data_IF_214185648104
#
_entry.id   IF_214185648104
#
_cell.length_a   1.000
_cell.length_b   1.000
_cell.length_c   1.000
_cell.angle_alpha   90.00
_cell.angle_beta   90.00
_cell.angle_gamma   90.00
#
_symmetry.space_group_name_H-M   'P 1'
#
loop_
_entity.id
_entity.type
_entity.pdbx_description
1 polymer ?
#
# COMPACT_ATOMS: atom_id res chain seq x y z
N UNK A 1 -23.34 26.84 -9.34
CA UNK A 1 -24.16 25.26 -9.06
C UNK A 1 -23.28 24.17 -10.01
N UNK A 2 -23.41 23.17 -9.59
CA UNK A 2 -23.31 22.02 -10.86
C UNK A 2 -23.84 20.93 -10.89
N UNK A 3 -23.87 19.84 -11.65
CA UNK A 3 -24.95 18.87 -11.87
C UNK A 3 -23.42 17.62 -11.87
N UNK A 4 -23.97 16.48 -11.18
CA UNK A 4 -23.09 16.01 -11.26
C UNK A 4 -24.26 14.06 -11.31
N UNK A 5 -23.66 13.16 -11.92
CA UNK A 5 -24.27 12.00 -11.53
C UNK A 5 -23.42 11.01 -11.63
N UNK A 6 -23.68 10.11 -10.67
CA UNK A 6 -23.15 8.72 -10.99
C UNK A 6 -23.87 7.43 -11.14
N UNK A 7 -23.22 6.46 -11.51
CA UNK A 7 -24.45 5.07 -11.62
C UNK A 7 -23.52 3.81 -11.05
N UNK A 8 -24.31 2.67 -10.91
CA UNK A 8 -23.92 1.55 -10.65
C UNK A 8 -24.41 0.19 -11.23
N UNK A 9 -23.36 -0.90 -11.85
CA UNK A 9 -24.69 -1.89 -12.21
C UNK A 9 -23.62 -3.64 -11.51
N UNK A 10 -24.58 -4.30 -11.63
CA UNK A 10 -24.19 -5.73 -11.07
C UNK A 10 -25.51 -6.64 -11.73
N UNK A 11 -24.62 -7.76 -12.12
CA UNK A 11 -25.78 -8.84 -12.77
C UNK A 11 -27.06 -8.54 -13.28
N UNK A 12 -27.03 -7.32 -14.22
CA UNK A 12 -27.68 -6.80 -15.25
C UNK A 12 -28.56 -5.68 -14.39
N UNK A 13 -28.69 -5.78 -13.45
CA UNK A 13 -29.28 -4.62 -12.58
C UNK A 13 -28.22 -3.05 -12.51
N UNK A 14 -29.18 -2.15 -12.80
CA UNK A 14 -28.42 -0.39 -12.45
C UNK A 14 -28.88 0.15 -11.78
N UNK A 15 -28.40 1.09 -10.83
CA UNK A 15 -29.11 2.72 -10.65
C UNK A 15 -28.37 4.06 -11.17
N UNK A 16 -28.87 4.58 -10.98
CA UNK A 16 -28.22 6.18 -11.18
C UNK A 16 -29.05 7.17 -10.67
N UNK A 17 -27.93 7.66 -10.01
CA UNK A 17 -28.22 8.68 -9.21
C UNK A 17 -27.89 10.38 -10.00
N UNK A 18 -28.87 11.39 -9.91
CA UNK A 18 -28.17 12.59 -10.30
C UNK A 18 -28.29 13.55 -9.33
N UNK A 19 -27.23 14.65 -9.26
CA UNK A 19 -27.60 15.62 -8.20
C UNK A 19 -27.10 16.78 -8.92
N UNK A 20 -27.99 17.69 -8.42
CA UNK A 20 -27.91 19.65 -8.84
C UNK A 20 -27.42 19.83 -7.30
N UNK A 21 -26.05 20.48 -7.31
CA UNK A 21 -25.39 20.77 -5.80
C UNK A 21 -24.84 22.42 -6.25
N UNK A 22 -25.09 22.79 -5.07
CA UNK A 22 -24.69 24.18 -4.97
C UNK A 22 -23.58 24.39 -3.42
N UNK A 23 -22.39 24.86 -3.47
CA UNK A 23 -21.45 24.35 -2.38
C UNK A 23 -21.55 23.09 -1.84
N UNK A 24 -21.64 23.11 -0.81
CA UNK A 24 -21.79 21.65 -0.30
C UNK A 24 -22.99 21.25 0.07
N UNK A 25 -24.09 21.68 -0.45
CA UNK A 25 -25.53 21.36 -0.10
C UNK A 25 -26.22 20.95 -1.66
N UNK A 26 -27.15 19.71 -1.29
CA UNK A 26 -28.03 19.20 -2.72
C UNK A 26 -28.99 20.12 -2.75
N UNK A 27 -29.52 20.40 -4.04
CA UNK A 27 -30.36 21.42 -4.31
C UNK A 27 -32.10 20.75 -4.85
N UNK A 28 -31.52 19.61 -5.52
CA UNK A 28 -32.40 18.38 -6.39
C UNK A 28 -31.25 17.42 -6.32
N UNK A 29 -31.87 16.00 -6.23
CA UNK A 29 -31.74 14.71 -6.70
C UNK A 29 -32.79 13.65 -6.80
N UNK A 30 -32.19 13.41 -8.06
CA UNK A 30 -33.06 12.09 -8.45
C UNK A 30 -32.28 10.58 -8.61
N UNK A 31 -32.44 9.96 -7.36
CA UNK A 31 -32.03 9.06 -6.79
C UNK A 31 -32.84 8.06 -5.98
N UNK A 32 -33.69 6.92 -6.54
CA UNK A 32 -34.30 5.79 -6.45
C UNK A 32 -33.49 4.99 -5.17
N UNK A 33 -34.31 4.32 -4.46
CA UNK A 33 -33.80 3.22 -4.00
C UNK A 33 -32.72 3.75 -2.37
N UNK A 34 -32.60 5.21 -1.93
CA UNK A 34 -32.27 5.65 -0.80
C UNK A 34 -32.92 5.33 0.27
N UNK A 35 -32.33 5.38 1.47
CA UNK A 35 -33.17 5.36 2.60
C UNK A 35 -33.70 6.83 3.13
N UNK A 36 -33.76 7.81 2.38
CA UNK A 36 -33.66 9.44 2.78
C UNK A 36 -33.72 10.54 1.46
N UNK A 37 -34.83 11.42 1.53
CA UNK A 37 -34.50 12.44 0.23
C UNK A 37 -32.84 13.17 0.28
N UNK A 38 -32.26 13.05 -0.45
CA UNK A 38 -30.95 13.92 -0.46
C UNK A 38 -31.48 15.61 -0.53
N UNK A 39 -32.96 16.16 -1.61
CA UNK A 39 -32.68 17.26 -1.14
C UNK A 39 -32.35 17.89 -0.11
N UNK A 40 -31.76 19.14 -0.20
CA UNK A 40 -31.16 20.23 1.10
C UNK A 40 -30.28 19.61 1.89
N UNK A 41 -30.02 18.41 2.00
CA UNK A 41 -28.75 17.64 2.63
C UNK A 41 -27.28 18.22 2.31
N UNK A 42 -26.39 18.60 2.67
CA UNK A 42 -24.76 18.34 2.78
C UNK A 42 -24.63 17.32 1.90
N UNK A 43 -23.70 17.57 1.30
CA UNK A 43 -22.53 16.22 0.85
C UNK A 43 -22.50 15.29 1.95
N UNK A 44 -22.02 15.48 3.12
CA UNK A 44 -21.66 14.86 4.41
C UNK A 44 -22.78 14.19 4.69
N UNK A 45 -23.94 14.60 5.10
CA UNK A 45 -24.79 14.15 5.34
C UNK A 45 -25.50 12.81 4.13
N UNK A 46 -25.10 13.31 3.04
CA UNK A 46 -25.86 12.42 1.62
C UNK A 46 -25.00 11.25 1.75
N UNK A 47 -23.75 11.43 2.35
CA UNK A 47 -22.78 10.19 2.47
C UNK A 47 -23.12 9.64 3.71
N UNK A 48 -23.49 9.76 4.11
CA UNK A 48 -24.41 8.92 6.00
C UNK A 48 -25.98 7.68 5.68
N UNK A 49 -26.11 8.56 4.30
CA UNK A 49 -27.95 7.77 3.90
C UNK A 49 -27.55 6.39 3.07
N UNK A 50 -27.90 5.98 4.33
CA UNK A 50 -28.22 4.31 3.68
C UNK A 50 -29.25 3.85 2.48
N UNK A 51 -29.40 2.96 1.88
CA UNK A 51 -30.51 2.20 0.39
C UNK A 51 -29.81 0.91 0.46
N UNK A 52 -30.58 0.71 -0.81
CA UNK A 52 -30.28 -0.47 -1.08
C UNK A 52 -28.88 -0.18 -2.56
N UNK A 53 -28.36 -1.46 -2.08
CA UNK A 53 -26.78 -1.58 -2.56
C UNK A 53 -26.59 -0.46 -3.78
N UNK A 54 -26.96 -1.21 -4.97
CA UNK A 54 -26.41 -0.41 -6.07
C UNK A 54 -27.07 1.39 -6.17
N UNK A 55 -28.25 1.50 -5.42
CA UNK A 55 -28.28 3.04 -5.18
C UNK A 55 -27.36 4.08 -4.73
N UNK A 56 -26.80 3.45 -3.42
CA UNK A 56 -25.84 3.59 -2.58
C UNK A 56 -24.87 3.73 -2.93
N UNK A 57 -24.68 2.95 -4.05
CA UNK A 57 -23.13 2.65 -4.72
C UNK A 57 -23.16 3.99 -5.76
N UNK A 58 -24.10 4.07 -6.25
CA UNK A 58 -24.21 5.11 -7.74
C UNK A 58 -24.18 6.16 -6.61
N UNK A 59 -24.72 6.59 -5.81
CA UNK A 59 -24.74 7.91 -5.05
C UNK A 59 -23.37 8.01 -4.52
N UNK A 60 -22.34 7.42 -4.01
CA UNK A 60 -21.03 7.37 -3.82
C UNK A 60 -19.94 7.55 -4.79
N UNK A 61 -20.57 7.15 -6.17
CA UNK A 61 -19.79 7.77 -7.42
C UNK A 61 -20.17 8.85 -7.96
N UNK A 62 -21.42 9.41 -7.54
CA UNK A 62 -21.44 10.76 -7.92
C UNK A 62 -20.86 12.02 -6.97
N UNK A 63 -20.51 11.24 -5.51
CA UNK A 63 -20.22 12.28 -4.61
C UNK A 63 -18.85 12.08 -4.64
N UNK A 64 -18.34 11.10 -4.64
CA UNK A 64 -16.53 11.31 -4.85
C UNK A 64 -15.95 12.24 -5.61
N UNK A 65 -16.21 12.42 -6.83
CA UNK A 65 -15.17 13.42 -7.39
C UNK A 65 -15.74 15.12 -6.95
N UNK A 66 -16.74 15.38 -6.30
CA UNK A 66 -17.49 16.73 -6.17
C UNK A 66 -17.00 16.74 -4.37
N UNK A 67 -16.77 15.78 -3.43
CA UNK A 67 -16.79 15.30 -2.32
C UNK A 67 -16.29 16.93 -1.72
N UNK A 68 -16.83 17.58 -0.22
CA UNK A 68 -16.30 18.43 0.15
C UNK A 68 -17.01 19.23 1.58
N UNK A 69 -17.05 19.39 2.76
CA UNK A 69 -17.18 19.60 3.53
C UNK A 69 -16.60 20.98 4.66
N UNK A 70 -17.54 21.38 5.33
CA UNK A 70 -16.80 22.75 6.00
C UNK A 70 -15.38 21.79 7.33
N UNK A 71 -14.69 22.77 7.37
CA UNK A 71 -13.82 22.07 8.46
C UNK A 71 -14.63 22.21 9.66
N UNK A 72 -14.43 21.26 10.39
CA UNK A 72 -14.39 21.04 12.17
C UNK A 72 -13.33 20.23 12.49
N UNK A 73 -12.71 20.53 13.62
CA UNK A 73 -11.10 20.44 14.15
C UNK A 73 -11.17 19.03 15.01
N UNK A 74 -12.87 18.74 15.25
CA UNK A 74 -12.78 17.16 15.72
C UNK A 74 -13.47 15.82 15.03
N UNK A 75 -12.76 16.76 13.52
CA UNK A 75 -13.41 15.51 12.45
C UNK A 75 -12.13 14.47 12.52
N UNK A 76 -12.19 13.60 11.94
CA UNK A 76 -10.72 12.26 11.45
C UNK A 76 -11.68 11.85 10.22
N UNK A 77 -10.68 11.77 9.29
CA UNK A 77 -10.78 10.93 8.00
C UNK A 77 -10.37 9.41 8.29
N UNK A 78 -11.10 8.33 8.04
CA UNK A 78 -10.39 6.92 8.28
C UNK A 78 -10.55 6.38 6.97
N UNK A 79 -9.24 5.75 6.72
CA UNK A 79 -9.01 4.52 6.08
C UNK A 79 -9.32 3.56 5.51
N UNK A 80 -10.59 3.02 5.32
CA UNK A 80 -11.18 1.98 5.06
C UNK A 80 -10.77 1.04 3.95
N UNK A 81 -10.51 -0.25 4.52
CA UNK A 81 -10.47 -1.47 3.87
C UNK A 81 -11.19 -2.41 3.14
N UNK A 82 -12.35 -2.33 4.46
CA UNK A 82 -13.84 -3.28 4.76
C UNK A 82 -12.87 -4.33 5.29
N UNK A 83 -11.56 -4.41 6.21
CA UNK A 83 -11.30 -5.07 7.03
C UNK A 83 -11.63 -5.10 8.51
N UNK A 84 -11.45 -5.83 9.15
CA UNK A 84 -11.19 -5.65 11.16
C UNK A 84 -10.68 -4.56 11.61
N UNK A 85 -9.21 -4.22 11.12
CA UNK A 85 -8.27 -3.26 11.67
C UNK A 85 -9.03 -1.81 11.15
N UNK A 86 -9.04 -1.59 10.26
CA UNK A 86 -10.08 -0.28 9.45
C UNK A 86 -11.37 -0.01 10.28
N UNK A 87 -12.21 -1.24 10.29
CA UNK A 87 -13.55 -0.94 11.29
C UNK A 87 -13.17 -1.23 12.50
N UNK A 88 -12.23 -1.09 13.06
CA UNK A 88 -11.66 -0.53 14.74
C UNK A 88 -11.14 0.64 14.95
N UNK A 89 -10.47 1.22 14.11
CA UNK A 89 -10.23 2.71 13.68
C UNK A 89 -11.09 3.32 13.47
N UNK A 90 -12.07 3.05 12.71
CA UNK A 90 -13.16 3.97 12.51
C UNK A 90 -14.11 3.98 14.24
N UNK A 91 -14.31 2.59 14.57
CA UNK A 91 -15.40 2.82 16.22
C UNK A 91 -14.49 3.77 16.78
N UNK A 92 -12.81 3.58 16.90
CA UNK A 92 -12.31 4.26 17.64
C UNK A 92 -11.82 6.02 17.00
N UNK A 93 -12.41 6.52 16.20
CA UNK A 93 -12.24 7.60 15.73
C UNK A 93 -13.50 8.11 15.80
N UNK A 94 -14.66 7.64 16.51
CA UNK A 94 -15.65 8.55 17.17
C UNK A 94 -16.70 9.00 16.43
N UNK A 95 -17.79 9.10 17.22
CA UNK A 95 -18.94 10.11 15.95
C UNK A 95 -18.82 10.91 14.63
N UNK A 96 -17.45 11.67 14.76
CA UNK A 96 -17.03 12.84 13.68
C UNK A 96 -16.55 12.19 12.77
N UNK A 97 -16.26 10.66 13.07
CA UNK A 97 -15.38 10.42 11.96
C UNK A 97 -16.03 10.11 10.26
N UNK A 98 -14.99 10.17 9.09
CA UNK A 98 -15.55 9.94 7.63
C UNK A 98 -15.06 8.56 6.96
N UNK A 99 -15.69 7.57 6.77
CA UNK A 99 -15.05 6.26 6.12
C UNK A 99 -14.65 6.93 4.33
N UNK A 100 -13.09 6.72 4.41
CA UNK A 100 -12.83 6.85 2.71
C UNK A 100 -12.28 6.06 2.17
N UNK A 101 -12.44 5.23 1.19
CA UNK A 101 -12.29 3.79 0.66
C UNK A 101 -11.51 4.31 -0.60
N UNK A 102 -10.37 4.05 -1.03
CA UNK A 102 -9.77 4.26 -2.50
C UNK A 102 -10.11 3.09 -3.32
N UNK A 103 -10.83 3.11 -4.47
CA UNK A 103 -11.05 2.12 -5.34
C UNK A 103 -10.03 2.09 -6.37
N UNK A 104 -9.27 1.13 -6.06
CA UNK A 104 -7.92 0.83 -6.84
C UNK A 104 -7.65 -0.21 -8.21
N UNK A 105 -6.66 -0.22 -8.64
CA UNK A 105 -7.20 -0.46 -10.36
C UNK A 105 -6.73 -2.22 -9.89
N UNK A 106 -7.45 -3.42 -10.23
CA UNK A 106 -6.93 -4.77 -10.19
C UNK A 106 -6.74 -4.55 -11.88
N UNK A 107 -6.06 -5.85 -11.73
CA UNK A 107 -5.87 -6.46 -13.08
C UNK A 107 -7.66 -7.14 -13.75
N UNK A 108 -7.67 -6.67 -14.86
CA UNK A 108 -8.82 -7.42 -15.66
C UNK A 108 -8.96 -8.73 -15.87
N UNK A 109 -7.83 -9.04 -16.19
CA UNK A 109 -7.64 -10.46 -16.50
C UNK A 109 -7.19 -11.07 -15.21
N UNK A 110 -7.32 -10.76 -13.96
CA UNK A 110 -6.48 -11.87 -13.05
C UNK A 110 -8.19 -12.52 -12.55
N UNK A 111 -7.64 -13.71 -11.61
CA UNK A 111 -8.27 -14.90 -11.68
C UNK A 111 -9.51 -14.54 -10.24
N UNK A 112 -9.53 -13.23 -9.42
CA UNK A 112 -11.00 -12.79 -9.02
C UNK A 112 -10.44 -11.67 -8.56
N UNK A 113 -11.30 -10.50 -8.58
CA UNK A 113 -11.47 -9.56 -7.88
C UNK A 113 -11.81 -9.17 -6.59
N UNK A 114 -11.89 -10.49 -5.94
CA UNK A 114 -12.66 -10.32 -4.37
C UNK A 114 -11.28 -10.50 -3.48
N UNK A 115 -10.58 -10.93 -3.80
CA UNK A 115 -9.38 -11.13 -2.67
C UNK A 115 -8.43 -9.81 -2.61
N UNK A 116 -8.64 -8.69 -3.42
CA UNK A 116 -8.27 -7.50 -3.21
C UNK A 116 -8.65 -6.65 -1.86
N UNK A 117 -7.76 -5.97 -0.84
CA UNK A 117 -8.25 -4.83 -0.60
C UNK A 117 -8.92 -3.56 -0.85
N UNK A 118 -8.91 -4.04 -2.28
CA UNK A 118 -9.79 -3.02 -2.81
C UNK A 118 -10.61 -3.14 -4.07
N UNK A 119 -11.45 -4.57 -3.91
CA UNK A 119 -12.19 -5.06 -4.17
C UNK A 119 -13.55 -4.13 -4.24
N UNK A 120 -14.60 -4.55 -4.78
CA UNK A 120 -15.52 -3.88 -5.09
C UNK A 120 -16.53 -4.61 -3.27
N UNK A 121 -16.56 -5.70 -2.81
CA UNK A 121 -16.85 -6.14 -2.06
C UNK A 121 -16.27 -5.69 -1.18
N UNK A 122 -14.83 -5.25 -1.04
CA UNK A 122 -14.09 -4.39 0.14
C UNK A 122 -14.38 -3.00 0.16
N UNK A 123 -15.07 -2.30 -0.65
CA UNK A 123 -15.79 -1.11 -0.77
C UNK A 123 -17.16 -1.32 -0.06
N UNK A 124 -17.78 -2.21 -0.70
CA UNK A 124 -19.36 -2.24 -0.02
C UNK A 124 -18.94 -2.69 1.24
N UNK A 125 -18.16 -3.41 1.97
CA UNK A 125 -18.23 -3.51 3.17
C UNK A 125 -17.81 -2.56 4.16
N UNK A 126 -16.67 -1.67 3.12
CA UNK A 126 -16.37 -0.52 4.26
C UNK A 126 -17.32 0.61 4.43
N UNK A 127 -18.52 0.35 3.42
CA UNK A 127 -19.58 1.52 3.19
C UNK A 127 -20.23 0.76 4.78
N UNK A 128 -20.58 -0.45 4.12
CA UNK A 128 -21.43 -0.76 5.06
C UNK A 128 -21.35 -1.00 6.99
N UNK A 129 -19.64 -0.57 6.79
CA UNK A 129 -19.07 -0.63 8.21
C UNK A 129 -19.94 0.93 9.08
N UNK A 130 -19.34 1.88 7.87
CA UNK A 130 -19.71 3.22 8.32
C UNK A 130 -21.51 3.16 8.40
N UNK A 131 -21.78 2.97 7.68
CA UNK A 131 -23.50 3.52 7.63
C UNK A 131 -23.77 3.06 9.08
N UNK A 132 -23.14 1.11 9.54
CA UNK A 132 -24.28 0.40 10.38
C UNK A 132 -23.84 0.54 11.57
N UNK A 133 -23.08 2.29 11.28
CA UNK A 133 -22.38 2.91 12.80
C UNK A 133 -23.47 5.10 12.74
N UNK A 134 -23.99 5.17 11.71
CA UNK A 134 -24.19 6.23 11.37
C UNK A 134 -23.40 7.18 10.74
N UNK A 135 -22.47 6.94 10.35
CA UNK A 135 -21.04 7.53 9.94
C UNK A 135 -21.02 7.60 8.12
N UNK A 136 -20.77 8.67 7.59
CA UNK A 136 -20.55 8.77 6.06
C UNK A 136 -19.76 7.75 5.76
N UNK A 137 -19.85 8.10 4.15
CA UNK A 137 -18.93 7.19 3.62
C UNK A 137 -18.44 7.62 2.32
N UNK A 138 -17.08 7.84 1.69
CA UNK A 138 -16.87 8.04 0.41
C UNK A 138 -15.79 6.95 -0.45
N UNK A 139 -16.32 6.94 -1.49
CA UNK A 139 -15.25 6.44 -2.56
C UNK A 139 -14.74 7.19 -3.31
N UNK A 140 -13.38 7.03 -3.40
CA UNK A 140 -12.74 7.90 -4.26
C UNK A 140 -12.30 6.84 -5.37
N UNK A 141 -12.44 6.82 -6.84
CA UNK A 141 -11.91 6.31 -7.49
C UNK A 141 -10.49 6.96 -8.20
N UNK A 142 -9.49 5.49 -7.91
CA UNK A 142 -8.52 6.18 -7.94
C UNK A 142 -7.65 4.81 -9.15
N UNK A 143 -8.78 4.42 -9.99
CA UNK A 143 -7.79 3.04 -10.86
C UNK A 143 -6.70 3.75 -11.66
N UNK A 144 -7.06 4.33 -12.39
CA UNK A 144 -6.31 4.82 -13.51
C UNK A 144 -4.82 5.54 -12.92
N UNK A 145 -5.07 6.58 -11.89
CA UNK A 145 -4.14 7.31 -11.48
C UNK A 145 -2.97 6.45 -10.28
N UNK A 146 -3.82 5.26 -10.21
CA UNK A 146 -2.97 4.32 -8.71
C UNK A 146 -1.81 3.16 -10.29
N UNK A 147 -2.71 3.22 -11.46
CA UNK A 147 -1.95 2.36 -12.36
C UNK A 147 -0.84 2.61 -13.03
N UNK A 148 -1.02 3.64 -13.39
CA UNK A 148 0.33 4.79 -14.10
C UNK A 148 1.54 5.47 -13.15
N UNK A 149 0.83 5.61 -11.14
CA UNK A 149 1.83 5.92 -10.30
C UNK A 149 2.17 4.46 -9.39
N UNK A 150 1.96 3.50 -9.95
CA UNK A 150 1.77 2.06 -9.01
C UNK A 150 2.53 0.83 -9.73
N UNK A 151 1.29 0.48 -10.33
CA UNK A 151 1.47 -1.02 -11.08
C UNK A 151 2.53 -0.68 -12.46
N UNK A 152 2.24 0.51 -13.26
CA UNK A 152 3.22 0.07 -14.38
C UNK A 152 4.56 0.55 -13.87
N UNK A 153 4.94 1.28 -13.05
CA UNK A 153 6.46 1.38 -12.56
C UNK A 153 7.05 0.48 -11.86
N UNK A 154 6.28 -0.66 -11.14
CA UNK A 154 6.38 -1.68 -10.80
C UNK A 154 6.99 -2.95 -12.11
N UNK A 155 5.76 -2.81 -12.51
CA UNK A 155 6.23 -3.86 -14.31
C UNK A 155 7.17 -3.69 -14.81
N UNK A 156 7.66 -1.83 -15.26
CA UNK A 156 8.74 -1.58 -15.65
C UNK A 156 9.77 -1.63 -14.70
N UNK A 157 10.11 -1.91 -13.61
CA UNK A 157 10.85 -1.99 -12.64
C UNK A 157 11.25 -3.39 -12.85
N UNK A 158 10.70 -4.48 -12.88
CA UNK A 158 10.99 -5.91 -13.40
C UNK A 158 11.42 -6.24 -15.21
N UNK A 159 11.29 -5.27 -15.79
CA UNK A 159 11.86 -5.20 -17.62
C UNK A 159 13.19 -4.50 -16.92
N UNK A 160 13.64 -4.04 -16.16
CA UNK A 160 14.97 -3.37 -15.87
C UNK A 160 16.10 -4.59 -15.10
N UNK A 161 15.48 -5.42 -14.63
CA UNK A 161 15.81 -6.39 -13.72
C UNK A 161 16.00 -6.37 -12.19
N UNK A 162 15.14 -5.19 -11.72
CA UNK A 162 14.83 -4.94 -10.44
C UNK A 162 13.86 -6.04 -9.94
N UNK A 163 13.42 -5.94 -8.48
CA UNK A 163 12.78 -6.16 -7.54
C UNK A 163 11.69 -5.66 -6.65
N UNK A 164 11.17 -4.05 -7.47
CA UNK A 164 10.61 -3.45 -6.92
C UNK A 164 9.46 -3.85 -5.76
N UNK A 165 9.28 -3.23 -4.73
CA UNK A 165 8.44 -3.22 -3.95
C UNK A 165 6.83 -2.13 -3.91
N UNK A 166 5.97 -2.69 -4.47
CA UNK A 166 4.94 -1.68 -5.19
C UNK A 166 4.22 -1.04 -3.64
N UNK A 167 4.59 -1.45 -2.39
CA UNK A 167 3.97 -1.05 -1.00
C UNK A 167 4.70 0.04 -0.92
N UNK A 168 6.03 0.19 -0.82
CA UNK A 168 6.63 1.30 -0.54
C UNK A 168 6.56 2.65 -1.46
N UNK A 169 6.16 2.30 -2.47
CA UNK A 169 6.12 3.60 -3.51
C UNK A 169 4.18 3.47 -3.28
N UNK A 170 3.26 2.85 -3.18
CA UNK A 170 1.98 3.11 -2.58
C UNK A 170 1.81 4.16 -1.54
N UNK A 171 2.15 3.43 -0.45
CA UNK A 171 2.10 4.18 0.73
C UNK A 171 2.67 5.10 0.78
N UNK A 172 3.92 5.40 0.56
CA UNK A 172 5.10 6.70 0.26
C UNK A 172 4.90 7.96 -0.08
N UNK A 173 4.36 7.77 -1.43
CA UNK A 173 3.60 8.80 -2.20
C UNK A 173 2.59 9.05 -2.77
N UNK A 174 1.39 7.51 -2.67
CA UNK A 174 0.18 7.55 -3.51
C UNK A 174 -1.01 8.03 -2.51
N UNK A 175 -1.14 6.71 -1.76
CA UNK A 175 -2.21 6.54 -0.82
C UNK A 175 -2.49 7.44 -0.08
N UNK A 176 -1.14 7.80 1.11
CA UNK A 176 -1.63 8.80 1.74
C UNK A 176 -1.38 10.04 1.46
N UNK A 177 -0.98 10.55 0.14
CA UNK A 177 -0.96 11.63 -0.60
C UNK A 177 -2.59 12.01 -0.72
N UNK A 178 -3.26 11.12 -1.34
CA UNK A 178 -4.63 11.00 -1.49
C UNK A 178 -5.83 11.01 -0.57
N UNK A 179 -4.99 10.22 0.81
CA UNK A 179 -5.90 10.25 1.43
C UNK A 179 -5.86 11.80 2.41
N UNK A 180 -4.48 11.98 2.66
CA UNK A 180 -4.30 13.57 3.30
C UNK A 180 -5.07 15.12 2.80
N UNK A 181 -5.24 14.73 1.05
CA UNK A 181 -5.65 15.27 -0.07
C UNK A 181 -7.53 15.21 0.26
N UNK A 182 -8.15 14.30 0.47
CA UNK A 182 -9.12 13.96 1.05
C UNK A 182 -9.91 14.71 2.31
N UNK A 183 -8.77 14.26 3.89
CA UNK A 183 -8.97 14.45 4.49
C UNK A 183 -9.22 16.60 5.15
N UNK A 184 -8.37 16.59 4.15
CA UNK A 184 -8.70 18.31 4.04
C UNK A 184 -9.75 18.35 3.08
N UNK A 185 -10.44 18.03 2.16
CA UNK A 185 -11.12 18.52 1.64
C UNK A 185 -12.69 18.28 2.26
N UNK A 186 -12.19 17.11 2.67
CA UNK A 186 -13.76 16.53 4.07
C UNK A 186 -13.74 17.62 5.05
N UNK A 187 -12.79 18.60 5.42
CA UNK A 187 -12.72 19.32 6.33
C UNK A 187 -12.14 18.43 7.65
N UNK A 188 -11.32 17.70 7.81
CA UNK A 188 -10.98 16.70 8.78
C UNK A 188 -10.01 16.89 8.94
N UNK A 189 -9.41 17.56 10.07
CA UNK A 189 -7.75 17.72 10.78
C UNK A 189 -6.78 16.50 10.61
N UNK A 190 -7.46 15.36 11.22
CA UNK A 190 -6.42 13.97 11.26
C UNK A 190 -7.29 12.88 10.29
N UNK A 191 -6.41 12.15 9.92
CA UNK A 191 -6.07 11.00 9.06
C UNK A 191 -5.83 10.16 9.57
N UNK A 192 -6.87 8.97 10.44
CA UNK A 192 -6.51 7.34 10.54
C UNK A 192 -6.43 6.47 9.91
N UNK A 193 -5.68 5.42 10.34
CA UNK A 193 -5.81 4.39 9.34
C UNK A 193 -5.42 3.15 10.24
N UNK A 194 -5.95 1.74 9.86
CA UNK A 194 -6.06 0.43 10.74
C UNK A 194 -4.64 0.04 10.49
N UNK A 195 -3.23 0.98 10.38
CA UNK A 195 -2.17 0.36 10.10
C UNK A 195 -1.37 0.35 11.79
N UNK A 196 -1.02 -1.20 11.73
CA UNK A 196 0.31 -1.12 13.18
C UNK A 196 1.44 -0.60 13.30
N UNK A 197 1.56 0.79 13.68
CA UNK A 197 2.38 1.46 13.17
C UNK A 197 2.62 2.53 14.55
N UNK A 198 3.57 3.22 15.07
CA UNK A 198 3.56 3.93 16.14
C UNK A 198 3.97 5.40 15.24
N UNK A 199 3.87 6.52 16.15
CA UNK A 199 4.70 7.67 15.75
C UNK A 199 5.08 8.49 17.47
N UNK A 200 6.48 8.62 16.88
CA UNK A 200 6.93 8.71 18.18
C UNK A 200 7.61 9.82 17.90
N UNK A 201 7.63 11.04 19.54
CA UNK A 201 8.98 11.71 19.42
C UNK A 201 10.49 11.53 19.36
N UNK A 202 11.53 11.86 18.37
CA UNK A 202 12.73 11.47 18.53
C UNK A 202 13.62 12.80 18.27
N UNK A 203 14.69 13.05 18.21
CA UNK A 203 15.60 14.53 18.08
C UNK A 203 14.56 15.12 17.82
N UNK A 204 13.64 15.79 18.50
CA UNK A 204 12.70 17.11 18.36
C UNK A 204 11.61 16.64 16.86
N UNK A 205 11.76 15.97 16.92
CA UNK A 205 10.59 15.43 15.66
C UNK A 205 9.93 14.25 15.79
N UNK A 206 8.45 13.82 15.16
CA UNK A 206 7.90 13.07 15.09
C UNK A 206 8.46 11.75 13.95
N UNK A 207 8.38 11.39 14.17
CA UNK A 207 8.87 9.71 13.77
C UNK A 207 7.98 8.94 13.36
N UNK A 208 8.06 7.98 12.88
CA UNK A 208 7.65 6.88 12.35
C UNK A 208 7.83 6.03 13.28
N UNK A 209 7.20 4.63 14.09
CA UNK A 209 7.97 3.85 14.87
C UNK A 209 7.32 2.61 14.54
N UNK A 210 7.89 1.31 14.62
CA UNK A 210 7.16 0.35 15.08
C UNK A 210 5.94 0.12 16.01
N UNK A 211 5.18 -1.30 15.33
CA UNK A 211 3.95 -1.27 16.32
C UNK A 211 4.15 -2.23 17.89
N UNK A 212 3.83 -1.99 18.61
CA UNK A 212 3.59 -2.84 19.45
C UNK A 212 3.50 -4.52 19.39
N UNK A 213 2.79 -4.91 18.78
CA UNK A 213 2.72 -5.89 18.00
C UNK A 213 3.89 -6.17 16.91
N UNK A 214 4.99 -7.09 17.40
CA UNK A 214 6.00 -7.16 16.28
C UNK A 214 5.46 -8.12 14.62
N UNK A 215 4.38 -8.74 15.24
CA UNK A 215 4.11 -9.88 14.40
C UNK A 215 3.34 -8.76 13.30
N UNK A 216 2.47 -7.87 13.80
CA UNK A 216 1.79 -7.07 12.60
C UNK A 216 2.57 -5.77 12.39
N UNK A 217 3.95 -5.41 12.76
CA UNK A 217 4.48 -4.32 12.24
C UNK A 217 4.35 -4.08 10.92
N UNK A 218 3.75 -3.39 10.49
CA UNK A 218 3.66 -2.15 9.12
C UNK A 218 4.41 -1.07 9.40
N UNK A 219 5.82 -0.54 10.04
CA UNK A 219 6.51 0.64 10.00
C UNK A 219 7.55 0.38 8.68
N UNK A 220 7.59 -0.98 8.32
CA UNK A 220 8.47 -1.12 6.76
C UNK A 220 7.95 -0.57 6.10
N UNK A 221 6.89 -1.30 5.76
CA UNK A 221 6.18 -0.78 4.44
C UNK A 221 5.28 0.80 4.70
N UNK A 222 5.86 1.52 5.50
CA UNK A 222 5.15 2.42 5.93
C UNK A 222 6.39 3.84 5.75
N UNK A 223 8.16 3.22 5.81
CA UNK A 223 9.08 3.70 6.36
C UNK A 223 8.85 5.43 5.65
N UNK A 224 9.01 4.66 4.14
CA UNK A 224 8.75 6.13 3.22
C UNK A 224 7.66 7.43 3.27
N UNK A 225 6.93 7.21 4.37
CA UNK A 225 6.05 8.64 4.71
C UNK A 225 6.94 9.76 4.75
N UNK A 226 6.44 11.18 4.61
CA UNK A 226 7.24 12.32 5.09
C UNK A 226 7.00 12.41 6.26
N UNK A 227 7.93 12.74 7.46
CA UNK A 227 7.83 13.13 8.92
C UNK A 227 6.96 14.19 9.39
N UNK A 228 7.16 14.96 7.91
CA UNK A 228 6.28 16.33 8.19
C UNK A 228 4.62 16.79 7.99
N UNK A 229 4.52 15.23 7.72
CA UNK A 229 2.57 14.80 7.37
C UNK A 229 2.44 13.70 8.56
N UNK A 230 3.03 13.62 9.42
CA UNK A 230 2.76 12.82 10.70
C UNK A 230 1.93 13.75 11.27
N UNK A 231 2.08 14.50 11.62
CA UNK A 231 1.58 15.21 12.74
C UNK A 231 -0.09 15.39 12.25
N UNK A 232 -0.67 15.23 11.46
CA UNK A 232 -1.86 14.70 10.69
C UNK A 232 -2.31 13.33 10.71
N UNK A 233 -1.76 12.36 11.23
CA UNK A 233 -1.92 10.94 10.71
C UNK A 233 -2.25 10.24 12.27
N UNK A 234 -3.04 9.60 12.43
CA UNK A 234 -3.25 8.21 13.73
C UNK A 234 -3.11 6.69 13.12
N UNK A 235 -3.03 5.93 14.09
CA UNK A 235 -2.69 5.00 13.80
C UNK A 235 -3.09 4.22 15.48
N UNK A 236 -4.56 4.18 15.34
CA UNK A 236 -5.06 3.82 16.42
C UNK A 236 -4.88 2.21 17.00
N UNK A 237 -4.45 1.74 16.48
CA UNK A 237 -3.72 -0.05 16.82
C UNK A 237 -2.07 0.12 16.83
N UNK A 238 -1.63 1.13 16.89
CA UNK A 238 -0.01 0.77 17.05
C UNK A 238 0.13 0.41 18.40
N UNK A 239 -0.57 0.69 19.30
CA UNK A 239 -0.12 0.07 20.76
C UNK A 239 -1.03 -1.28 20.70
N UNK A 240 -1.61 -2.22 20.45
CA UNK A 240 -2.80 -3.31 20.06
C UNK A 240 -2.19 -4.35 19.38
N UNK A 241 -2.31 -5.78 19.99
CA UNK A 241 -2.06 -6.88 19.55
C UNK A 241 -3.46 -7.28 18.69
N UNK A 242 -2.74 -7.92 17.52
CA UNK A 242 -4.26 -8.41 16.76
C UNK A 242 -5.38 -9.15 17.32
N UNK A 243 -5.25 -10.19 18.23
CA UNK A 243 -5.89 -10.79 18.99
C UNK A 243 -6.81 -9.43 19.38
N UNK A 244 -6.29 -8.60 20.34
CA UNK A 244 -6.93 -7.40 21.06
C UNK A 244 -8.14 -6.57 20.20
N UNK A 245 -7.30 -6.18 18.86
CA UNK A 245 -8.49 -5.45 17.49
C UNK A 245 -9.16 -6.99 17.18
N UNK A 246 -9.53 -8.09 17.15
CA UNK A 246 -10.23 -8.65 16.88
C UNK A 246 -11.12 -9.19 17.61
N UNK A 247 -11.06 -8.76 18.88
CA UNK A 247 -11.70 -9.27 19.95
C UNK A 247 -12.79 -7.85 20.33
N UNK A 248 -12.17 -6.40 20.06
CA UNK A 248 -13.11 -5.69 19.98
C UNK A 248 -13.81 -5.09 19.01
N UNK A 249 -13.31 -5.47 17.86
CA UNK A 249 -14.28 -5.57 16.90
C UNK A 249 -15.51 -6.75 17.15
N UNK A 250 -15.35 -7.92 17.74
CA UNK A 250 -16.53 -8.43 18.04
C UNK A 250 -17.51 -8.17 18.97
N UNK A 251 -16.64 -7.26 20.07
CA UNK A 251 -17.30 -7.01 21.01
C UNK A 251 -18.65 -5.67 20.92
N UNK A 252 -18.17 -5.14 19.68
CA UNK A 252 -18.99 -4.04 19.28
C UNK A 252 -19.71 -4.25 17.96
N UNK A 253 -19.92 -5.59 18.03
CA UNK A 253 -21.11 -5.95 16.99
C UNK A 253 -20.58 -6.10 14.92
N UNK A 254 -19.05 -5.32 14.91
CA UNK A 254 -19.13 -5.42 14.02
C UNK A 254 -18.38 -6.65 12.89
N UNK A 255 -19.59 -6.54 11.35
CA UNK A 255 -19.12 -7.74 10.42
C UNK A 255 -17.78 -8.05 10.28
N UNK A 256 -16.69 -7.32 10.03
CA UNK A 256 -15.62 -7.21 9.80
C UNK A 256 -15.01 -7.86 10.92
N UNK A 257 -15.60 -8.74 12.05
CA UNK A 257 -14.65 -9.40 12.73
C UNK A 257 -14.39 -10.11 12.16
N UNK A 258 -14.94 -11.00 11.67
CA UNK A 258 -15.10 -12.72 10.62
C UNK A 258 -14.21 -12.54 9.71
N UNK A 259 -14.01 -11.38 9.44
CA UNK A 259 -13.23 -11.53 8.08
C UNK A 259 -11.44 -11.59 8.13
N UNK A 260 -10.74 -12.54 6.89
CA UNK A 260 -9.57 -12.83 7.19
C UNK A 260 -8.77 -11.78 6.59
N UNK A 261 -7.77 -11.71 7.33
CA UNK A 261 -6.22 -10.54 6.84
C UNK A 261 -6.48 -10.39 5.05
N UNK A 262 -6.49 -9.51 4.74
CA UNK A 262 -5.52 -9.79 3.18
C UNK A 262 -4.59 -9.81 2.98
N UNK A 263 -3.68 -10.71 2.23
CA UNK A 263 -2.52 -11.42 2.13
C UNK A 263 -2.26 -10.46 0.94
N UNK A 264 -0.70 -10.54 0.28
CA UNK A 264 -0.12 -9.87 -0.37
C UNK A 264 -0.65 -8.70 -1.53
N UNK A 265 0.38 -7.98 -2.64
CA UNK A 265 -0.01 -6.70 -3.42
C UNK A 265 -1.27 -6.96 -3.59
N UNK A 266 -1.94 -5.62 -3.29
CA UNK A 266 -3.15 -5.21 -3.74
C UNK A 266 -4.01 -5.63 -5.06
N UNK A 267 -2.76 -5.21 -6.19
CA UNK A 267 -3.76 -5.25 -7.38
C UNK A 267 -3.63 -6.81 -8.22
N UNK A 268 -2.89 -7.48 -7.25
CA UNK A 268 -2.82 -8.94 -8.52
C UNK A 268 -3.83 -9.87 -7.75
N UNK A 269 -4.51 -9.63 -6.84
CA UNK A 269 -5.41 -10.34 -6.13
C UNK A 269 -5.60 -11.11 -5.89
N UNK A 270 -4.41 -11.79 -5.54
CA UNK A 270 -4.16 -13.23 -5.23
C UNK A 270 -3.64 -14.50 -6.44
N UNK A 271 -3.61 -13.78 -7.67
CA UNK A 271 -2.69 -14.02 -8.87
C UNK A 271 -1.45 -14.23 -8.63
N UNK A 272 -0.49 -15.17 -9.02
CA UNK A 272 1.02 -15.89 -9.13
C UNK A 272 1.54 -14.41 -10.61
N UNK A 273 2.63 -13.76 -9.52
CA UNK A 273 3.33 -12.78 -10.27
C UNK A 273 4.11 -13.01 -11.60
N UNK A 274 4.61 -14.14 -11.90
CA UNK A 274 5.02 -14.38 -12.94
C UNK A 274 3.71 -14.30 -14.48
N UNK A 275 2.79 -15.23 -14.17
CA UNK A 275 1.36 -14.93 -14.54
C UNK A 275 0.93 -13.21 -14.99
N UNK A 276 0.76 -12.32 -14.13
CA UNK A 276 0.12 -11.35 -14.21
C UNK A 276 1.46 -10.51 -14.84
N UNK A 277 2.91 -10.32 -14.75
CA UNK A 277 4.02 -9.40 -15.10
C UNK A 277 3.99 -10.05 -16.96
N UNK A 278 4.00 -11.25 -17.01
CA UNK A 278 3.09 -11.68 -18.99
C UNK A 278 2.36 -11.06 -19.21
N UNK A 279 0.72 -10.97 -18.84
CA UNK A 279 -0.24 -10.63 -19.18
C UNK A 279 0.45 -8.59 -19.63
N UNK A 280 0.91 -8.18 -18.56
CA UNK A 280 1.25 -6.85 -18.54
C UNK A 280 2.25 -6.36 -19.42
N UNK A 281 2.91 -7.80 -20.47
CA UNK A 281 4.04 -7.31 -21.58
C UNK A 281 5.21 -7.96 -21.24
N UNK A 282 5.59 -8.23 -19.83
CA UNK A 282 6.86 -9.22 -20.23
C UNK A 282 7.03 -10.67 -20.74
N UNK A 283 6.71 -10.38 -21.72
CA UNK A 283 7.31 -11.97 -22.48
C UNK A 283 8.56 -12.42 -22.19
N UNK A 284 8.45 -13.59 -21.61
CA UNK A 284 9.83 -14.21 -21.80
C UNK A 284 10.70 -14.44 -22.78
N UNK A 285 12.09 -13.82 -23.13
CA UNK A 285 12.83 -14.16 -23.77
C UNK A 285 14.20 -14.83 -23.47
N UNK A 286 14.18 -15.95 -24.35
CA UNK A 286 15.32 -16.87 -23.69
C UNK A 286 16.76 -16.60 -23.49
N UNK A 287 17.04 -16.87 -22.73
CA UNK A 287 18.68 -15.53 -21.81
C UNK A 287 19.32 -17.44 -21.83
N UNK A 288 20.64 -17.03 -21.18
CA UNK A 288 21.19 -17.86 -21.00
C UNK A 288 21.80 -17.74 -19.51
N UNK A 289 21.38 -18.69 -18.44
CA UNK A 289 22.15 -18.55 -17.39
C UNK A 289 23.37 -19.20 -17.30
N UNK A 290 24.00 -18.32 -16.26
CA UNK A 290 25.88 -17.95 -16.77
C UNK A 290 26.47 -17.99 -15.29
N UNK A 291 27.50 -18.56 -15.14
CA UNK A 291 28.68 -18.30 -13.50
C UNK A 291 29.01 -17.12 -13.90
N UNK A 292 29.87 -17.01 -12.43
CA UNK A 292 30.74 -15.78 -12.27
C UNK A 292 31.69 -15.55 -13.71
N UNK A 293 32.22 -16.35 -13.63
CA UNK A 293 33.35 -16.68 -15.47
C UNK A 293 32.46 -16.27 -17.05
N UNK A 294 31.16 -16.31 -16.69
CA UNK A 294 30.58 -16.14 -17.40
C UNK A 294 30.12 -17.56 -18.69
N UNK A 295 30.24 -18.34 -18.17
CA UNK A 295 30.06 -19.96 -18.55
C UNK A 295 28.53 -20.42 -18.45
N UNK A 296 27.87 -20.60 -19.72
CA UNK A 296 26.81 -20.99 -19.88
C UNK A 296 26.49 -22.27 -19.09
N UNK A 297 25.60 -21.95 -18.07
CA UNK A 297 25.18 -23.71 -17.35
C UNK A 297 24.02 -24.01 -18.02
N UNK A 298 22.43 -23.33 -18.33
CA UNK A 298 21.51 -23.32 -18.60
C UNK A 298 20.88 -22.31 -19.36
N UNK A 299 19.86 -22.41 -19.61
CA UNK A 299 18.81 -21.07 -19.88
C UNK A 299 17.35 -21.15 -18.85
N UNK A 300 17.15 -19.68 -19.59
CA UNK A 300 15.80 -19.05 -18.56
C UNK A 300 15.10 -18.39 -19.54
N UNK A 301 13.30 -18.70 -19.34
CA UNK A 301 12.51 -18.13 -19.98
C UNK A 301 12.38 -16.69 -19.58
N UNK A 302 13.43 -15.80 -19.80
CA UNK A 302 13.31 -14.43 -19.19
C UNK A 302 14.16 -13.88 -17.92
N UNK A 303 14.92 -13.10 -17.75
CA UNK A 303 15.56 -12.80 -16.62
C UNK A 303 14.67 -11.95 -15.30
N UNK A 304 13.37 -11.57 -15.79
CA UNK A 304 12.78 -11.18 -15.03
C UNK A 304 12.13 -11.86 -13.87
N UNK A 305 12.09 -12.90 -14.63
CA UNK A 305 11.52 -14.05 -13.07
C UNK A 305 12.43 -14.25 -12.09
N UNK A 306 13.44 -13.85 -11.93
CA UNK A 306 14.41 -13.92 -11.00
C UNK A 306 15.03 -13.17 -10.53
N UNK A 307 15.13 -13.04 -8.81
CA UNK A 307 15.34 -12.66 -7.77
C UNK A 307 16.91 -12.30 -7.15
N UNK A 308 17.65 -11.64 -6.80
CA UNK A 308 18.73 -12.14 -6.51
C UNK A 308 18.46 -12.77 -4.76
N UNK A 309 19.58 -13.79 -4.55
CA UNK A 309 19.26 -14.97 -3.76
C UNK A 309 18.24 -15.91 -3.72
N UNK A 310 17.74 -16.39 -5.10
CA UNK A 310 16.88 -17.06 -5.62
C UNK A 310 17.44 -18.24 -5.20
N UNK A 311 16.65 -19.39 -4.99
CA UNK A 311 17.48 -21.09 -5.06
C UNK A 311 16.69 -21.61 -6.42
N UNK A 312 15.25 -21.58 -5.91
CA UNK A 312 14.60 -22.43 -6.71
C UNK A 312 13.98 -22.35 -7.93
N UNK A 313 13.77 -22.67 -9.04
CA UNK A 313 13.58 -22.30 -10.31
C UNK A 313 14.87 -22.08 -10.74
N UNK A 314 16.02 -22.14 -11.06
CA UNK A 314 17.18 -21.82 -11.85
C UNK A 314 17.66 -22.34 -13.15
N UNK A 315 16.39 -23.41 -12.91
CA UNK A 315 16.73 -24.38 -14.66
C UNK A 315 18.04 -25.02 -14.48
N UNK A 316 19.07 -25.10 -13.47
CA UNK A 316 20.22 -25.71 -13.76
C UNK A 316 20.43 -26.79 -12.96
N UNK A 317 21.12 -28.20 -13.00
CA UNK A 317 21.69 -29.14 -12.49
C UNK A 317 23.01 -28.66 -11.82
N UNK A 318 23.42 -28.60 -11.01
CA UNK A 318 24.64 -28.72 -10.64
C UNK A 318 24.47 -29.70 -9.29
N UNK A 319 26.16 -29.95 -8.91
CA UNK A 319 26.42 -30.82 -8.23
C UNK A 319 26.14 -30.33 -6.79
N UNK A 320 26.04 -28.77 -6.49
CA UNK A 320 26.15 -28.28 -5.51
C UNK A 320 25.06 -26.62 -5.49
N UNK A 321 24.91 -26.62 -4.59
CA UNK A 321 23.66 -25.23 -4.49
C UNK A 321 24.04 -24.00 -4.97
N UNK A 322 23.54 -23.16 -6.24
CA UNK A 322 23.60 -22.35 -6.86
C UNK A 322 22.33 -21.35 -6.67
N UNK A 323 22.75 -20.15 -6.81
CA UNK A 323 21.62 -19.14 -5.71
C UNK A 323 22.02 -18.12 -7.43
N UNK A 324 20.67 -17.04 -7.38
CA UNK A 324 20.70 -16.51 -8.60
C UNK A 324 21.56 -14.88 -8.34
N UNK A 325 22.54 -14.46 -8.51
CA UNK A 325 23.40 -13.28 -7.73
C UNK A 325 23.14 -11.95 -8.43
N UNK A 326 22.79 -12.07 -9.25
CA UNK A 326 22.27 -10.68 -10.72
C UNK A 326 21.22 -11.42 -11.72
N UNK A 327 20.65 -10.35 -12.27
CA UNK A 327 20.02 -10.25 -13.66
C UNK A 327 21.33 -9.38 -14.60
N UNK A 328 21.20 -9.49 -15.58
CA UNK A 328 22.05 -8.69 -16.60
C UNK A 328 20.91 -8.39 -17.79
N UNK A 329 19.76 -7.47 -17.44
CA UNK A 329 18.75 -7.52 -19.21
C UNK A 329 19.50 -7.46 -19.94
N UNK A 330 20.19 -6.34 -20.47
CA UNK A 330 21.32 -6.06 -21.68
C UNK A 330 21.37 -7.02 -22.20
N UNK A 331 21.89 -8.08 -21.51
CA UNK A 331 22.61 -9.23 -22.01
C UNK A 331 21.55 -10.62 -22.04
N UNK A 332 20.56 -9.94 -21.44
CA UNK A 332 19.39 -11.24 -21.51
C UNK A 332 19.78 -12.28 -20.40
N UNK A 333 20.72 -12.30 -19.66
CA UNK A 333 21.92 -12.97 -18.85
C UNK A 333 21.24 -13.07 -17.23
N UNK A 334 21.03 -14.17 -16.71
CA UNK A 334 21.09 -14.34 -15.34
C UNK A 334 22.21 -15.45 -14.89
N UNK A 335 23.44 -13.87 -13.82
CA UNK A 335 24.50 -14.97 -13.49
C UNK A 335 24.10 -15.82 -11.89
N UNK A 336 24.10 -16.76 -11.83
CA UNK A 336 24.04 -17.56 -10.88
C UNK A 336 25.39 -18.06 -9.71
N UNK A 337 25.77 -18.17 -9.09
CA UNK A 337 26.89 -18.92 -8.35
C UNK A 337 26.36 -19.19 -6.70
N UNK A 338 27.37 -19.42 -5.69
CA UNK A 338 27.12 -19.96 -4.40
C UNK A 338 26.73 -19.27 -3.74
N UNK A 339 26.27 -19.02 -2.51
CA UNK A 339 26.00 -18.18 -1.52
C UNK A 339 26.44 -17.03 -1.04
N UNK A 340 27.69 -17.33 -1.34
CA UNK A 340 28.73 -16.79 -0.54
C UNK A 340 28.80 -15.39 -1.44
N UNK A 341 28.32 -15.44 -3.01
CA UNK A 341 28.73 -14.46 -4.02
C UNK A 341 27.75 -13.55 -3.46
N UNK A 342 26.88 -13.99 -2.61
CA UNK A 342 25.68 -12.96 -2.22
C UNK A 342 25.57 -11.65 -0.90
N UNK A 343 26.74 -12.37 -0.51
CA UNK A 343 27.15 -11.36 0.24
C UNK A 343 27.67 -9.52 0.08
N UNK A 344 26.86 -9.06 0.66
CA UNK A 344 27.16 -7.85 0.62
C UNK A 344 27.50 -7.05 2.23
N UNK A 345 28.42 -6.41 2.16
CA UNK A 345 28.19 -5.15 3.53
C UNK A 345 28.12 -3.99 3.08
N UNK A 346 28.24 -3.70 1.72
CA UNK A 346 27.97 -2.39 1.60
C UNK A 346 26.70 -2.18 0.41
N UNK A 347 25.85 -1.06 0.64
CA UNK A 347 24.59 -1.14 0.28
C UNK A 347 23.96 0.24 0.06
N UNK A 348 23.86 0.73 -1.14
CA UNK A 348 23.97 2.40 -0.85
C UNK A 348 21.87 2.01 -1.95
N UNK A 349 21.58 3.19 -0.94
CA UNK A 349 19.89 3.64 -1.07
C UNK A 349 19.76 5.20 -1.25
N UNK A 350 18.54 5.44 -2.47
CA UNK A 350 18.37 6.48 -2.98
C UNK A 350 17.30 6.63 -1.84
N UNK A 351 17.51 8.22 -0.91
CA UNK A 351 16.54 7.70 0.09
C UNK A 351 16.76 9.74 0.63
N UNK A 352 15.97 9.24 2.21
CA UNK A 352 16.48 10.52 2.99
C UNK A 352 16.55 10.34 4.17
N UNK A 353 17.22 10.61 4.79
CA UNK A 353 17.55 10.13 6.85
C UNK A 353 16.42 11.54 6.80
N UNK A 354 15.97 11.00 8.11
CA UNK A 354 14.86 11.85 8.50
C UNK A 354 14.92 12.65 9.97
N UNK A 355 15.94 12.17 10.61
CA UNK A 355 16.84 12.14 11.96
C UNK A 355 18.53 12.37 11.38
N UNK A 356 19.09 13.10 11.81
CA UNK A 356 20.93 12.27 12.07
C UNK A 356 21.27 11.27 12.77
N UNK A 357 22.00 10.27 12.04
CA UNK A 357 21.81 8.73 12.36
C UNK A 357 23.64 8.79 11.95
N UNK A 358 24.49 7.66 13.07
CA UNK A 358 25.55 7.14 12.97
C UNK A 358 25.56 5.92 12.57
N UNK A 359 24.62 5.19 13.46
CA UNK A 359 24.38 3.64 13.74
C UNK A 359 23.33 3.65 13.28
N UNK A 360 22.72 2.33 12.97
CA UNK A 360 21.05 2.14 12.70
C UNK A 360 21.13 0.79 12.45
N UNK A 361 19.81 -0.19 13.18
CA UNK A 361 19.36 -1.47 12.69
C UNK A 361 19.00 -1.19 10.91
N UNK A 362 19.25 -1.90 9.94
CA UNK A 362 18.79 -1.88 8.92
C UNK A 362 17.65 -3.21 8.36
N UNK A 363 16.70 -2.71 8.07
CA UNK A 363 16.13 -4.20 7.26
C UNK A 363 16.40 -4.00 5.76
N UNK A 364 16.57 -4.54 4.87
CA UNK A 364 17.12 -4.47 3.17
C UNK A 364 15.41 -5.19 2.71
N UNK A 365 14.82 -5.99 3.71
CA UNK A 365 13.33 -6.81 3.38
C UNK A 365 12.83 -6.28 4.08
N UNK A 366 11.72 -7.13 3.74
CA UNK A 366 10.27 -6.98 4.83
C UNK A 366 10.43 -7.64 6.34
N UNK A 367 10.84 -9.05 6.18
CA UNK A 367 10.59 -10.35 6.75
C UNK A 367 12.43 -10.83 6.85
N UNK A 368 13.10 -9.70 6.28
CA UNK A 368 14.64 -10.07 7.13
C UNK A 368 14.78 -9.76 8.14
N UNK A 369 16.15 -10.22 9.41
CA UNK A 369 16.31 -9.56 10.44
C UNK A 369 16.83 -8.30 10.10
N UNK A 370 16.93 -7.71 10.69
CA UNK A 370 17.40 -6.37 11.05
C UNK A 370 19.34 -6.38 10.53
N UNK A 371 20.03 -6.14 10.38
CA UNK A 371 21.20 -5.94 10.53
C UNK A 371 22.12 -4.48 11.12
N UNK A 372 22.72 -4.24 12.00
CA UNK A 372 23.60 -2.96 12.61
C UNK A 372 24.21 -2.73 11.35
N UNK A 373 24.34 -1.55 11.19
CA UNK A 373 25.40 -0.93 10.40
C UNK A 373 25.45 0.88 10.68
N UNK A 374 27.02 1.30 10.37
CA UNK A 374 27.34 2.49 10.20
C UNK A 374 26.48 2.95 8.92
N UNK A 375 26.30 4.50 9.48
CA UNK A 375 25.04 4.98 7.90
C UNK A 375 26.12 6.34 7.79
N UNK A 376 26.28 6.49 6.20
CA UNK A 376 27.22 7.63 5.88
C UNK A 376 26.28 8.41 4.73
N UNK A 377 25.78 9.17 5.39
CA UNK A 377 25.23 10.15 4.41
C UNK A 377 25.46 10.16 2.96
N UNK A 378 24.59 10.38 1.60
CA UNK A 378 24.94 10.99 0.70
C UNK A 378 24.17 12.41 -0.01
N UNK A 379 24.93 13.03 -1.22
CA UNK A 379 23.65 13.74 -1.67
C UNK A 379 22.25 13.54 -2.16
N UNK A 380 21.78 11.78 -2.31
CA UNK A 380 20.39 11.21 -2.66
C UNK A 380 20.22 10.09 -2.04
N UNK A 381 20.83 10.21 -0.92
CA UNK A 381 20.79 9.23 0.10
C UNK A 381 21.74 9.10 1.28
N UNK A 382 21.71 7.54 1.43
CA UNK A 382 22.65 7.12 2.04
C UNK A 382 23.66 6.23 1.63
N UNK A 383 24.64 5.73 2.75
CA UNK A 383 25.25 4.02 1.82
C UNK A 383 25.41 3.59 3.42
N UNK A 384 25.04 2.28 3.48
CA UNK A 384 25.57 1.28 4.94
C UNK A 384 26.71 0.37 4.82
N UNK A 385 27.22 0.64 6.00
CA UNK A 385 28.30 0.04 6.03
C UNK A 385 28.00 -1.27 7.14
N UNK A 386 27.77 -2.19 6.77
CA UNK A 386 26.59 -3.36 7.73
C UNK A 386 28.13 -3.98 8.49
N UNK A 387 27.14 -4.65 9.12
CA UNK A 387 28.44 -5.28 10.61
C UNK A 387 28.38 -6.15 10.17
N UNK A 388 27.93 -6.86 9.19
CA UNK A 388 27.63 -8.35 9.06
C UNK A 388 26.98 -8.54 7.57
N UNK A 389 27.35 -9.11 6.69
CA UNK A 389 27.06 -9.48 5.60
C UNK A 389 25.64 -9.74 5.35
N UNK A 390 24.80 -8.95 4.60
CA UNK A 390 23.56 -8.77 4.01
C UNK A 390 23.37 -10.21 2.54
N UNK A 391 22.60 -10.76 1.96
CA UNK A 391 22.38 -11.88 1.26
C UNK A 391 21.19 -11.15 0.63
N UNK A 392 21.27 -11.92 -0.99
CA UNK A 392 20.04 -11.25 -1.87
C UNK A 392 19.74 -9.81 -1.55
N UNK A 393 20.33 -9.36 -1.25
CA UNK A 393 20.74 -7.38 -1.64
C UNK A 393 20.37 -7.62 -3.14
N UNK A 394 18.18 -6.97 -3.35
CA UNK A 394 18.10 -6.54 -4.47
C UNK A 394 17.80 -4.91 -4.77
N UNK A 395 18.34 -4.69 -5.93
CA UNK A 395 17.71 -3.40 -6.61
C UNK A 395 16.36 -3.13 -6.84
N UNK A 396 15.49 -1.97 -6.38
CA UNK A 396 14.28 -2.00 -6.08
C UNK A 396 13.84 -2.24 -4.87
N UNK A 397 14.44 -2.94 -3.99
CA UNK A 397 13.74 -2.96 -2.61
C UNK A 397 14.57 -1.70 -1.76
N UNK A 398 13.39 -1.96 -1.01
CA UNK A 398 13.64 -0.68 0.67
C UNK A 398 15.04 -0.88 1.55
N UNK A 399 15.67 -0.11 1.65
CA UNK A 399 16.20 0.21 3.16
C UNK A 399 15.92 1.00 4.25
N UNK A 400 15.43 0.53 5.28
CA UNK A 400 15.00 1.02 6.27
C UNK A 400 15.52 0.89 7.82
N UNK A 401 16.06 2.20 8.08
CA UNK A 401 16.90 2.39 9.05
C UNK A 401 16.41 2.74 10.41
N UNK A 402 16.39 2.26 11.34
CA UNK A 402 15.27 1.96 12.56
C UNK A 402 16.56 2.35 13.73
N UNK A 403 16.25 3.44 14.33
CA UNK A 403 17.01 3.43 15.91
C UNK A 403 16.08 3.44 16.69
N UNK A 404 16.47 2.70 17.45
CA UNK A 404 15.58 1.06 18.69
C UNK A 404 14.11 1.27 17.49
N UNK A 405 13.47 2.33 18.18
CA UNK A 405 12.27 1.65 17.30
C UNK A 405 11.78 2.32 16.21
N UNK A 406 12.41 3.58 16.23
CA UNK A 406 12.07 5.06 15.13
C UNK A 406 12.62 4.68 14.03
N UNK A 407 11.63 5.10 13.10
CA UNK A 407 12.12 5.07 12.16
C UNK A 407 13.01 6.45 11.29
N UNK A 408 14.41 5.90 11.24
CA UNK A 408 15.30 7.94 11.10
C UNK A 408 15.56 7.76 9.64
N UNK A 409 14.99 6.44 8.84
CA UNK A 409 15.73 6.69 7.27
C UNK A 409 14.87 5.59 6.18
N UNK A 410 14.87 6.17 5.39
CA UNK A 410 14.68 4.99 4.07
C UNK A 410 15.15 5.53 2.82
N UNK A 411 15.06 4.52 1.96
CA UNK A 411 15.47 4.80 0.68
C UNK A 411 15.07 3.64 0.11
N UNK A 412 15.41 3.36 -1.95
CA UNK A 412 15.18 2.25 -2.34
C UNK A 412 16.61 2.01 -2.80
N UNK A 413 16.77 0.85 -2.26
CA UNK A 413 18.09 0.14 -2.70
C UNK A 413 18.47 0.44 -4.42
N UNK A 414 19.83 0.95 -4.95
CA UNK A 414 19.97 0.83 -5.85
C UNK A 414 21.01 -0.18 -6.37
N UNK A 415 21.44 -0.70 -7.72
CA UNK A 415 22.13 -1.86 -8.27
C UNK A 415 23.70 -1.03 -7.53
N UNK A 416 24.19 -2.31 -6.84
CA UNK A 416 25.51 -1.98 -6.84
C UNK A 416 26.10 -2.36 -7.77
N UNK A 417 27.06 -1.43 -8.66
CA UNK A 417 28.10 -1.80 -9.15
C UNK A 417 28.66 -2.54 -8.30
N UNK A 418 28.89 -3.85 -8.61
CA UNK A 418 30.07 -4.19 -8.29
C UNK A 418 31.75 -3.45 -8.04
N UNK A 419 32.13 -2.81 -7.42
CA UNK A 419 33.43 -2.73 -7.08
C UNK A 419 34.23 -3.91 -5.38
#
# INVERSE_FOLDING_TARGET
MIEVAGDSSRDGDWALVRLRVEGDRILEADADGLGARLGGLSLLEAAAVPGEPLAVDALANALGPIFRARRDSGRVAVAMSGGVDSAVALLRSGPKAIGVTLRLWLDPSGPSAERACCSPEAVLAARRTCHSLGLPHVTLDLRESFRRAVVEPFVRGYGRGETPNPCMRCNGSFRFGQLLDFARRAGADRLATGHYARIVERHGRLLLARAADAGKDQSYMLARLDPRRLRQIEFPLGDQSKERTRAEARAAGLEAAGRADSQEACFLAGDDLRAFLVRRGLAGESGAVVDDEGRELGRHDGFWQFTPGQRRGLGVATGTPLYALRTEPRANRVVVGPREALARRRVRASGRLFAPVERAEVKLRYRSPAVPARVEPASRGFVLHLDQPAYGVAAGQAAVLYEDDAVVGAGIISSSSAT
#
